data_IF_965338533058
#
_entry.id   IF_965338533058
#
_cell.length_a   1.000
_cell.length_b   1.000
_cell.length_c   1.000
_cell.angle_alpha   90.00
_cell.angle_beta   90.00
_cell.angle_gamma   90.00
#
_symmetry.space_group_name_H-M   'P 1'
#
loop_
_entity.id
_entity.type
_entity.pdbx_description
1 polymer ?
#
# COMPACT_ATOMS: atom_id res chain seq x y z
N UNK A 1 -8.53 1.09 36.89
CA UNK A 1 -8.33 2.39 36.50
C UNK A 1 -6.88 2.88 37.13
N UNK A 2 -5.78 3.27 36.42
CA UNK A 2 -5.09 3.88 37.17
C UNK A 2 -5.20 5.08 37.18
N UNK A 3 -4.79 5.64 38.96
CA UNK A 3 -5.10 6.49 39.64
C UNK A 3 -4.34 7.76 38.90
N UNK A 4 -4.59 8.99 38.57
CA UNK A 4 -4.52 10.37 38.22
C UNK A 4 -3.48 11.08 39.17
N UNK A 5 -2.06 11.06 39.19
CA UNK A 5 -1.11 11.66 40.03
C UNK A 5 -1.33 13.07 39.89
N UNK A 6 -1.12 13.48 40.66
CA UNK A 6 -1.17 15.40 41.00
C UNK A 6 -0.19 16.06 40.08
N UNK A 7 -0.64 16.73 39.25
CA UNK A 7 0.75 17.80 38.54
C UNK A 7 2.16 18.37 39.62
N UNK A 8 1.55 18.21 40.48
CA UNK A 8 2.69 18.80 41.70
C UNK A 8 3.66 18.03 41.51
N UNK A 9 3.09 16.49 41.88
CA UNK A 9 3.61 15.15 42.17
C UNK A 9 4.57 14.82 41.08
N UNK A 10 4.31 15.24 39.55
CA UNK A 10 4.64 14.39 38.51
C UNK A 10 6.20 15.41 37.96
N UNK A 11 6.06 16.82 39.09
CA UNK A 11 7.02 17.89 38.37
C UNK A 11 8.86 17.28 39.62
N UNK A 12 7.66 16.83 40.72
CA UNK A 12 9.07 16.31 41.51
C UNK A 12 10.01 14.81 40.90
N UNK A 13 9.73 14.31 40.60
CA UNK A 13 9.88 13.27 39.56
C UNK A 13 11.08 13.77 39.05
N UNK A 14 12.25 13.55 39.34
CA UNK A 14 13.78 13.46 38.75
C UNK A 14 13.61 12.94 37.11
N UNK A 15 13.85 13.69 36.15
CA UNK A 15 13.63 13.38 35.01
C UNK A 15 15.06 12.50 34.43
N UNK A 16 14.16 11.10 34.07
CA UNK A 16 15.35 10.15 33.70
C UNK A 16 15.94 10.68 32.67
N UNK A 17 17.55 10.46 32.36
CA UNK A 17 18.52 11.05 31.37
C UNK A 17 17.85 10.96 30.06
N UNK A 18 17.69 12.43 29.78
CA UNK A 18 16.80 12.79 28.40
C UNK A 18 17.79 12.13 27.34
N UNK A 19 17.64 11.28 26.98
CA UNK A 19 18.45 10.89 25.42
C UNK A 19 18.16 11.72 24.10
N UNK A 20 18.97 13.09 24.10
CA UNK A 20 19.05 13.73 23.28
C UNK A 20 19.05 13.35 21.53
N UNK A 21 19.69 12.38 21.32
CA UNK A 21 19.42 11.40 19.88
C UNK A 21 17.89 11.06 19.75
N UNK A 22 17.13 10.91 20.83
CA UNK A 22 15.42 10.89 20.79
C UNK A 22 14.65 11.48 20.11
N UNK A 23 15.10 12.78 21.09
CA UNK A 23 14.81 13.90 21.23
C UNK A 23 14.56 15.05 19.72
N UNK A 24 16.16 14.58 19.34
CA UNK A 24 15.71 15.03 17.60
C UNK A 24 15.71 14.22 16.91
N UNK A 25 15.20 13.06 16.96
CA UNK A 25 14.52 12.44 15.78
C UNK A 25 13.02 12.72 15.77
N UNK A 26 12.42 12.54 17.33
CA UNK A 26 11.00 13.03 17.46
C UNK A 26 10.94 14.44 16.72
N UNK A 27 11.67 15.71 17.32
CA UNK A 27 11.27 17.11 17.05
C UNK A 27 11.29 17.00 15.22
N UNK A 28 12.29 16.11 14.24
CA UNK A 28 12.76 16.50 13.08
C UNK A 28 11.87 15.06 12.24
N UNK A 29 10.89 14.56 12.89
CA UNK A 29 10.11 13.83 12.09
C UNK A 29 10.92 13.03 11.21
N UNK A 30 12.15 12.62 11.69
CA UNK A 30 12.76 11.49 11.04
C UNK A 30 12.74 9.83 11.06
N UNK A 31 10.90 9.74 10.81
CA UNK A 31 10.73 8.22 11.58
C UNK A 31 11.46 7.39 9.89
N UNK A 32 12.04 6.53 10.30
CA UNK A 32 12.67 6.07 9.54
C UNK A 32 12.02 4.77 9.66
N UNK A 33 11.41 4.87 8.18
CA UNK A 33 10.22 4.34 7.44
C UNK A 33 10.20 2.35 7.99
N UNK A 34 9.59 1.94 8.42
CA UNK A 34 9.50 0.33 8.59
C UNK A 34 9.84 -0.09 7.28
N UNK A 35 10.95 -0.79 7.15
CA UNK A 35 11.21 -1.50 5.19
C UNK A 35 9.90 -2.42 4.93
N UNK A 36 8.97 -1.97 4.14
CA UNK A 36 7.95 -3.03 3.91
C UNK A 36 8.29 -4.22 3.30
N UNK A 37 8.36 -5.01 4.43
CA UNK A 37 8.55 -6.61 3.67
C UNK A 37 8.46 -6.78 2.56
N UNK A 38 9.62 -7.66 2.14
CA UNK A 38 9.92 -7.80 0.62
C UNK A 38 9.27 -8.51 -0.19
N UNK A 39 7.92 -8.18 -0.73
CA UNK A 39 6.85 -8.76 -1.58
C UNK A 39 7.50 -8.63 -2.68
N UNK A 40 8.33 -9.78 -3.19
CA UNK A 40 9.25 -9.45 -4.72
C UNK A 40 8.31 -8.25 -5.75
N UNK A 41 9.35 -7.74 -5.97
CA UNK A 41 8.38 -6.61 -6.58
C UNK A 41 8.73 -7.07 -7.73
N UNK A 42 6.64 -7.75 -8.41
CA UNK A 42 6.70 -7.83 -9.71
C UNK A 42 7.21 -6.91 -10.77
N UNK A 43 7.88 -7.33 -11.36
CA UNK A 43 8.50 -6.11 -12.44
C UNK A 43 7.89 -5.85 -14.03
N UNK A 44 6.96 -5.02 -14.28
CA UNK A 44 6.63 -4.93 -14.84
C UNK A 44 6.75 -4.07 -16.52
N UNK A 45 5.75 -4.27 -17.32
CA UNK A 45 6.76 -4.24 -18.82
C UNK A 45 5.86 -3.67 -19.54
N UNK A 46 5.68 -1.75 -20.37
CA UNK A 46 4.39 -1.87 -21.21
C UNK A 46 4.33 -2.71 -21.95
N UNK A 47 3.52 -3.29 -22.83
CA UNK A 47 2.72 -4.08 -23.84
C UNK A 47 1.58 -2.85 -24.68
N UNK A 48 1.82 -2.60 -25.81
CA UNK A 48 0.80 -1.93 -26.48
C UNK A 48 0.42 -2.44 -27.63
N UNK A 49 -0.87 -2.89 -28.02
CA UNK A 49 -1.72 -3.53 -28.86
C UNK A 49 -3.01 -2.44 -29.17
N UNK A 50 -3.54 -2.96 -29.90
CA UNK A 50 -5.09 -2.21 -30.69
C UNK A 50 -5.93 -3.34 -29.58
N UNK A 51 -6.61 -2.64 -29.15
CA UNK A 51 -8.04 -3.25 -29.06
C UNK A 51 -9.43 -2.89 -29.65
N UNK A 52 -10.53 -3.54 -29.73
CA UNK A 52 -12.49 -3.12 -30.00
C UNK A 52 -12.10 -2.07 -28.98
N UNK A 53 -12.69 -0.76 -29.87
CA UNK A 53 -13.51 0.00 -28.94
C UNK A 53 -14.60 -0.03 -28.09
N UNK A 54 -15.74 -1.18 -28.25
CA UNK A 54 -16.75 -1.58 -27.08
C UNK A 54 -16.15 -2.33 -25.92
N UNK A 55 -14.78 -3.11 -26.28
CA UNK A 55 -14.04 -3.41 -25.35
C UNK A 55 -13.11 -2.76 -24.49
N UNK A 56 -12.68 -1.69 -24.90
CA UNK A 56 -12.10 -0.49 -24.07
C UNK A 56 -13.29 0.02 -22.92
N UNK A 57 -13.98 0.44 -23.71
CA UNK A 57 -15.39 1.27 -23.26
C UNK A 57 -15.68 0.54 -22.02
N UNK A 58 -16.43 -0.62 -22.57
CA UNK A 58 -16.51 -1.58 -20.89
C UNK A 58 -15.40 -1.66 -20.31
N UNK A 59 -14.10 -2.15 -20.05
CA UNK A 59 -13.47 -2.33 -19.10
C UNK A 59 -12.69 -0.86 -18.48
N UNK A 60 -12.76 0.76 -19.00
CA UNK A 60 -12.62 1.46 -18.20
C UNK A 60 -14.11 1.57 -17.04
N UNK A 61 -15.24 1.52 -18.09
CA UNK A 61 -16.02 1.57 -16.93
C UNK A 61 -16.23 0.34 -15.84
N UNK A 62 -15.96 -0.75 -16.27
CA UNK A 62 -15.83 -1.84 -15.06
C UNK A 62 -14.84 -1.73 -14.11
N UNK A 63 -13.78 -1.03 -14.59
CA UNK A 63 -12.66 0.09 -13.66
C UNK A 63 -13.22 0.60 -12.45
N UNK A 64 -13.67 1.69 -13.17
CA UNK A 64 -14.03 2.84 -11.92
C UNK A 64 -15.47 1.96 -11.28
N UNK A 65 -16.35 1.24 -12.19
CA UNK A 65 -17.22 0.64 -10.90
C UNK A 65 -16.61 -0.01 -9.91
N UNK A 66 -16.02 -1.02 -9.76
CA UNK A 66 -14.83 -1.46 -9.10
C UNK A 66 -14.90 -0.85 -7.72
N UNK A 67 -13.72 0.03 -8.37
CA UNK A 67 -13.03 1.46 -7.52
C UNK A 67 -14.52 2.38 -6.52
N UNK A 68 -15.41 2.26 -7.19
CA UNK A 68 -16.39 2.91 -6.27
C UNK A 68 -17.15 1.82 -5.11
N UNK A 69 -17.00 0.64 -5.87
CA UNK A 69 -17.81 -0.52 -4.41
C UNK A 69 -16.40 -0.88 -4.02
N UNK A 70 -15.07 -0.67 -3.92
CA UNK A 70 -13.94 -1.13 -2.97
C UNK A 70 -13.67 -2.28 -3.16
N UNK A 71 -14.01 -3.10 -4.81
CA UNK A 71 -13.96 -4.76 -5.22
C UNK A 71 -12.61 -4.44 -5.90
N UNK A 72 -11.88 -5.46 -4.89
CA UNK A 72 -10.60 -5.80 -5.87
C UNK A 72 -10.70 -7.12 -7.36
N UNK A 73 -9.70 -7.19 -8.21
CA UNK A 73 -9.41 -6.19 -8.80
C UNK A 73 -9.98 -5.35 -9.42
N UNK A 74 -9.48 -3.32 -9.02
CA UNK A 74 -10.11 -2.49 -9.86
C UNK A 74 -9.22 -1.90 -10.45
N UNK A 75 -8.21 -1.91 -10.59
CA UNK A 75 -7.50 -1.31 -11.85
C UNK A 75 -7.01 -1.85 -12.94
N UNK A 76 -7.12 -1.15 -14.09
CA UNK A 76 -6.98 -1.80 -15.27
C UNK A 76 -6.31 -3.03 -15.52
N UNK A 77 -4.73 -2.58 -15.10
CA UNK A 77 -4.02 -3.45 -15.02
C UNK A 77 -4.01 -4.89 -14.54
N UNK A 78 -4.44 -4.93 -13.32
CA UNK A 78 -4.82 -6.12 -12.64
C UNK A 78 -6.15 -7.04 -13.35
N UNK A 79 -7.25 -6.10 -13.43
CA UNK A 79 -8.63 -6.58 -14.28
C UNK A 79 -7.48 -7.29 -15.89
N UNK A 80 -6.93 -6.81 -16.10
CA UNK A 80 -6.52 -7.26 -17.68
C UNK A 80 -4.99 -8.56 -17.49
N UNK A 81 -4.75 -8.45 -16.30
CA UNK A 81 -3.68 -9.80 -15.93
C UNK A 81 -4.51 -10.60 -15.02
N UNK A 82 -5.63 -11.03 -14.87
CA UNK A 82 -6.62 -11.58 -14.22
C UNK A 82 -7.24 -12.32 -15.32
N UNK A 83 -7.55 -11.56 -16.14
CA UNK A 83 -8.19 -12.18 -17.47
C UNK A 83 -7.23 -12.73 -18.15
N UNK A 84 -5.74 -11.84 -18.53
CA UNK A 84 -5.45 -13.18 -19.70
C UNK A 84 -4.16 -14.18 -19.04
N UNK A 85 -4.16 -14.11 -17.38
CA UNK A 85 -2.87 -15.11 -16.95
C UNK A 85 -3.59 -16.80 -17.23
N UNK A 86 -5.18 -16.91 -16.86
CA UNK A 86 -5.55 -18.20 -17.27
C UNK A 86 -5.94 -18.41 -19.25
N UNK A 87 -5.49 -17.77 -19.85
CA UNK A 87 -5.66 -18.02 -21.09
C UNK A 87 -4.00 -18.62 -21.53
N UNK A 88 -2.90 -17.66 -20.83
CA UNK A 88 -1.80 -18.11 -20.98
C UNK A 88 -1.21 -19.36 -20.39
N UNK A 89 -1.47 -19.77 -19.21
CA UNK A 89 -1.36 -20.89 -18.62
C UNK A 89 -2.23 -21.73 -19.09
N UNK A 90 -3.43 -21.71 -19.75
CA UNK A 90 -4.26 -23.14 -20.06
C UNK A 90 -3.46 -23.33 -22.34
N UNK A 91 -2.45 -22.42 -22.08
CA UNK A 91 -1.96 -22.69 -23.72
C UNK A 91 -0.33 -23.32 -23.14
N UNK A 92 -0.16 -22.91 -21.90
CA UNK A 92 1.44 -23.76 -21.93
C UNK A 92 2.65 -22.13 -21.95
N UNK A 93 2.28 -21.35 -22.28
CA UNK A 93 2.85 -19.87 -22.47
C UNK A 93 3.67 -19.29 -21.03
N UNK A 94 2.81 -19.60 -19.34
CA UNK A 94 3.20 -19.21 -18.47
C UNK A 94 2.83 -20.68 -17.43
N UNK A 95 3.98 -21.13 -16.90
CA UNK A 95 3.71 -22.00 -15.94
C UNK A 95 3.52 -22.08 -14.38
#
# INVERSE_FOLDING_TARGET
MAERRSLAEGLKATPPPIDSGKEKQFVYHRSEPAAPANAAAVSRVPISTRIRADYATALKRASLERQLKAVEPNTLQDILEEAIEPWLRSNGYLS
#
